data_IF_462235741222
#
_entry.id   IF_462235741222
#
_cell.length_a   1.000
_cell.length_b   1.000
_cell.length_c   1.000
_cell.angle_alpha   90.00
_cell.angle_beta   90.00
_cell.angle_gamma   90.00
#
_symmetry.space_group_name_H-M   'P 1'
#
loop_
_entity.id
_entity.type
_entity.pdbx_description
1 polymer ?
#
# COMPACT_ATOMS: atom_id res chain seq x y z
N UNK A 1 6.16 -17.86 1.76
CA UNK A 1 6.90 -18.73 0.46
C UNK A 1 6.85 -17.07 -0.69
N UNK A 2 7.60 -17.65 -1.36
CA UNK A 2 7.32 -16.97 -2.85
C UNK A 2 5.97 -16.90 -3.24
N UNK A 3 5.61 -18.31 -3.38
CA UNK A 3 4.49 -18.46 -3.93
C UNK A 3 3.65 -18.75 -3.21
N UNK A 4 2.30 -18.20 -3.10
CA UNK A 4 0.91 -17.99 -2.46
C UNK A 4 -0.24 -18.35 -3.31
N UNK A 5 -1.24 -18.27 -2.27
CA UNK A 5 -2.85 -18.42 -3.11
C UNK A 5 -3.17 -17.07 -3.73
N UNK A 6 -3.81 -17.27 -4.72
CA UNK A 6 -4.05 -15.41 -5.50
C UNK A 6 -5.16 -15.05 -4.78
N UNK A 7 -6.24 -15.42 -4.26
CA UNK A 7 -6.81 -14.53 -3.37
C UNK A 7 -6.62 -14.21 -2.06
N UNK A 8 -5.28 -14.56 -1.66
CA UNK A 8 -4.55 -13.21 -0.16
C UNK A 8 -4.83 -12.29 -0.91
N UNK A 9 -4.07 -12.46 -2.40
CA UNK A 9 -3.52 -10.48 -2.45
C UNK A 9 -4.96 -10.26 -3.53
N UNK A 10 -5.64 -10.92 -3.87
CA UNK A 10 -6.83 -9.81 -4.28
C UNK A 10 -7.77 -9.00 -3.79
N UNK A 11 -7.83 -9.18 -2.22
CA UNK A 11 -8.47 -8.84 -1.50
C UNK A 11 -8.00 -7.24 -1.16
N UNK A 12 -7.20 -6.92 -1.18
CA UNK A 12 -6.08 -5.76 -0.27
C UNK A 12 -5.98 -4.91 -1.89
N UNK A 13 -6.28 -5.17 -2.57
CA UNK A 13 -6.09 -4.53 -4.25
C UNK A 13 -7.11 -4.24 -4.24
N UNK A 14 -7.13 -2.43 -3.91
CA UNK A 14 -8.02 -1.72 -5.09
C UNK A 14 -7.47 -2.24 -6.72
N UNK A 15 -8.49 -1.95 -7.25
CA UNK A 15 -8.88 -2.60 -8.30
C UNK A 15 -7.69 -2.95 -9.35
N UNK A 16 -6.78 -1.83 -9.23
CA UNK A 16 -5.47 -1.97 -9.70
C UNK A 16 -4.09 -2.90 -9.43
N UNK A 17 -4.21 -3.12 -8.25
CA UNK A 17 -3.26 -4.30 -8.17
C UNK A 17 -3.68 -5.67 -8.36
N UNK A 18 -4.89 -5.71 -8.49
CA UNK A 18 -5.17 -7.33 -9.43
C UNK A 18 -4.63 -7.40 -10.99
N UNK A 19 -4.49 -6.24 -11.74
CA UNK A 19 -3.71 -5.93 -13.10
C UNK A 19 -2.08 -6.11 -13.15
N UNK A 20 -1.60 -6.18 -11.85
CA UNK A 20 -0.13 -5.77 -11.54
C UNK A 20 0.31 -7.27 -10.96
N UNK A 21 -0.58 -8.73 -10.98
CA UNK A 21 -0.24 -9.37 -9.89
C UNK A 21 0.41 -11.04 -11.26
N UNK A 22 1.42 -11.50 -10.73
CA UNK A 22 1.59 -12.93 -11.73
C UNK A 22 0.69 -13.90 -11.22
N UNK A 23 -0.38 -14.24 -11.43
CA UNK A 23 -0.98 -14.94 -11.25
C UNK A 23 -0.82 -16.02 -12.33
N UNK A 24 -0.99 -17.51 -11.96
CA UNK A 24 -1.13 -18.63 -13.06
C UNK A 24 -1.80 -20.06 -12.32
N UNK A 25 -2.18 -21.19 -13.01
CA UNK A 25 -2.63 -22.28 -12.24
C UNK A 25 -1.28 -22.93 -12.00
N UNK A 26 -1.60 -23.51 -11.16
CA UNK A 26 -0.32 -24.67 -10.73
C UNK A 26 -0.70 -25.38 -11.54
N UNK A 27 0.32 -26.90 -11.68
CA UNK A 27 0.00 -28.04 -11.84
C UNK A 27 -1.42 -28.77 -11.19
N UNK A 28 -1.95 -28.59 -9.81
CA UNK A 28 -2.54 -29.21 -9.22
C UNK A 28 -4.20 -28.28 -9.16
N UNK A 29 -4.41 -27.77 -10.30
CA UNK A 29 -5.30 -26.79 -10.23
C UNK A 29 -5.56 -25.63 -9.63
N UNK A 30 -5.01 -25.32 -8.86
CA UNK A 30 -5.03 -23.82 -7.55
C UNK A 30 -4.85 -22.77 -8.58
N UNK A 31 -5.33 -21.76 -8.26
CA UNK A 31 -4.60 -20.69 -8.72
C UNK A 31 -3.77 -19.61 -7.66
N UNK A 32 -2.62 -19.56 -8.30
CA UNK A 32 -1.40 -19.20 -7.57
C UNK A 32 -0.72 -18.10 -7.54
N UNK A 33 -0.20 -16.88 -6.84
CA UNK A 33 0.42 -15.72 -7.21
C UNK A 33 1.81 -15.46 -6.83
N UNK A 34 2.59 -15.58 -7.56
CA UNK A 34 3.94 -15.02 -6.82
C UNK A 34 3.23 -13.31 -5.88
N UNK A 35 3.85 -13.45 -5.32
CA UNK A 35 4.04 -12.46 -3.79
C UNK A 35 4.31 -11.17 -4.44
N UNK A 36 3.34 -9.96 -4.41
CA UNK A 36 3.44 -8.41 -5.15
C UNK A 36 4.06 -7.61 -4.09
N UNK A 37 3.65 -8.01 -2.59
CA UNK A 37 4.18 -7.51 -1.27
C UNK A 37 4.22 -8.73 -0.27
N UNK A 38 5.17 -8.41 1.04
CA UNK A 38 5.23 -9.14 1.98
C UNK A 38 4.02 -9.20 3.10
N UNK A 39 3.26 -7.91 3.09
CA UNK A 39 2.11 -7.99 4.23
C UNK A 39 1.40 -8.75 4.26
N UNK A 40 0.79 -9.04 3.17
CA UNK A 40 -0.44 -9.98 3.38
C UNK A 40 -0.02 -12.03 3.46
N UNK A 41 1.70 -12.36 3.41
CA UNK A 41 1.81 -13.26 4.14
C UNK A 41 2.03 -13.61 5.46
N UNK A 42 2.74 -11.91 5.82
CA UNK A 42 2.76 -11.90 7.23
C UNK A 42 1.90 -11.99 7.64
N UNK A 43 0.56 -11.55 7.42
CA UNK A 43 -0.66 -11.26 8.05
C UNK A 43 -1.13 -13.01 8.16
N UNK A 44 -1.54 -13.60 7.13
CA UNK A 44 -1.42 -15.02 7.15
C UNK A 44 -0.92 -16.01 7.89
N UNK A 45 0.71 -15.49 7.95
CA UNK A 45 1.24 -16.69 8.63
C UNK A 45 1.11 -16.40 10.05
N UNK A 46 0.57 -15.08 10.39
CA UNK A 46 0.17 -14.94 12.01
C UNK A 46 -1.23 -15.30 11.86
N UNK A 47 -1.84 -15.19 11.19
CA UNK A 47 -3.72 -15.62 11.96
C UNK A 47 -3.48 -17.04 12.18
N UNK A 48 -2.79 -18.15 11.21
CA UNK A 48 -2.74 -19.46 10.99
C UNK A 48 -1.85 -19.69 11.86
N UNK A 49 -1.13 -19.16 12.89
CA UNK A 49 -0.03 -19.72 13.74
C UNK A 49 -0.88 -19.86 14.57
N UNK A 50 -0.70 -21.82 15.18
CA UNK A 50 -1.35 -21.95 16.66
C UNK A 50 -1.38 -21.54 17.64
N UNK A 51 -0.40 -20.57 18.20
CA UNK A 51 -0.87 -19.58 19.42
C UNK A 51 -0.39 -18.26 18.81
N UNK A 52 -1.15 -17.75 18.60
CA UNK A 52 -0.72 -15.72 18.35
C UNK A 52 -0.85 -15.74 19.87
N UNK A 53 0.20 -15.50 20.19
CA UNK A 53 -0.16 -15.14 21.86
C UNK A 53 -0.35 -13.53 21.96
N UNK A 54 -1.46 -13.97 23.16
CA UNK A 54 -1.88 -11.92 23.30
C UNK A 54 -0.88 -11.18 23.86
N UNK A 55 -0.99 -9.56 22.63
CA UNK A 55 0.25 -8.84 22.40
C UNK A 55 0.93 -8.38 20.87
N UNK A 56 1.43 -7.94 20.93
CA UNK A 56 1.99 -7.23 19.81
C UNK A 56 3.15 -8.09 19.19
N UNK A 57 2.94 -8.21 17.95
CA UNK A 57 3.85 -9.27 17.55
C UNK A 57 4.75 -8.29 16.37
N UNK A 58 6.11 -8.27 16.59
CA UNK A 58 6.88 -7.90 15.79
C UNK A 58 7.48 -8.84 14.62
N UNK A 59 7.41 -8.42 13.11
CA UNK A 59 8.20 -9.55 12.44
C UNK A 59 9.01 -8.83 11.15
N UNK A 60 9.88 -8.83 11.00
CA UNK A 60 10.75 -8.10 9.85
C UNK A 60 10.87 -9.15 8.72
N UNK A 61 11.34 -9.01 7.01
CA UNK A 61 11.35 -9.74 6.33
C UNK A 61 12.55 -9.26 5.20
N UNK A 62 12.50 -10.24 4.41
CA UNK A 62 13.68 -9.41 3.39
C UNK A 62 13.93 -11.12 2.26
N UNK A 63 13.30 -10.24 1.13
CA UNK A 63 13.36 -11.09 -0.33
C UNK A 63 12.73 -10.40 -1.31
N UNK A 64 12.47 -11.60 -3.00
CA UNK A 64 11.80 -11.22 -3.75
C UNK A 64 10.25 -10.74 -3.93
N UNK A 65 10.08 -9.78 -4.44
CA UNK A 65 8.55 -9.33 -4.77
C UNK A 65 8.20 -9.43 -6.38
N UNK A 66 7.34 -9.22 -7.07
CA UNK A 66 6.92 -9.80 -8.22
C UNK A 66 5.89 -8.90 -8.57
N UNK A 67 5.97 -7.85 -9.46
CA UNK A 67 5.06 -6.86 -10.09
C UNK A 67 4.43 -7.21 -11.54
N UNK A 68 3.81 -7.45 -12.48
CA UNK A 68 3.38 -7.15 -13.76
C UNK A 68 3.30 -5.49 -14.14
N UNK A 69 3.30 -5.21 -15.06
CA UNK A 69 3.23 -3.97 -15.63
C UNK A 69 4.43 -3.09 -16.57
N UNK A 70 4.51 -2.03 -17.14
CA UNK A 70 5.36 -1.74 -17.93
C UNK A 70 6.79 -0.88 -17.72
N UNK A 71 6.98 -1.41 -16.35
CA UNK A 71 8.29 -0.52 -15.31
C UNK A 71 9.55 -1.20 -15.54
N UNK A 72 10.57 -1.00 -15.39
CA UNK A 72 11.66 -1.67 -15.84
C UNK A 72 11.95 -3.07 -14.73
N UNK A 73 11.55 -3.11 -13.86
CA UNK A 73 12.35 -4.71 -12.90
C UNK A 73 10.88 -5.24 -12.93
N UNK A 74 10.69 -6.54 -12.89
CA UNK A 74 9.52 -7.23 -12.83
C UNK A 74 9.56 -7.96 -11.33
N UNK A 75 10.72 -7.88 -10.84
CA UNK A 75 11.65 -8.50 -9.44
C UNK A 75 12.19 -7.23 -8.72
N UNK A 76 11.67 -7.08 -7.39
CA UNK A 76 12.72 -6.17 -6.54
C UNK A 76 12.73 -7.01 -5.47
N UNK A 77 14.00 -6.46 -4.30
CA UNK A 77 14.00 -6.98 -3.34
C UNK A 77 13.39 -5.94 -2.19
N UNK A 78 12.28 -6.75 -1.42
CA UNK A 78 11.49 -6.02 -0.71
C UNK A 78 12.20 -6.28 0.82
N UNK A 79 12.22 -5.20 1.59
CA UNK A 79 12.98 -5.30 3.23
C UNK A 79 12.00 -4.68 3.82
N UNK A 80 11.57 -4.75 5.26
CA UNK A 80 10.53 -4.28 5.80
C UNK A 80 10.83 -4.97 7.49
N UNK A 81 9.40 -4.76 8.21
CA UNK A 81 8.80 -5.16 9.55
C UNK A 81 7.29 -4.55 9.34
N UNK A 82 6.51 -5.29 9.87
CA UNK A 82 5.44 -5.17 10.92
C UNK A 82 5.58 -5.28 12.24
N UNK A 83 4.48 -3.88 12.76
CA UNK A 83 4.12 -4.23 13.88
C UNK A 83 2.46 -4.33 14.31
N UNK A 84 2.42 -5.89 14.57
CA UNK A 84 0.87 -6.11 14.72
C UNK A 84 0.17 -6.35 15.93
N UNK A 85 -1.05 -5.64 16.19
CA UNK A 85 -1.71 -5.50 17.77
C UNK A 85 -1.13 -4.71 18.54
N UNK A 86 -0.35 -3.79 18.02
CA UNK A 86 -0.71 -2.43 18.79
C UNK A 86 -1.30 -1.48 18.24
N UNK A 87 -1.67 -0.40 18.84
CA UNK A 87 -2.63 0.80 18.01
C UNK A 87 -2.33 2.42 18.53
N UNK A 88 -1.35 2.32 20.11
CA UNK A 88 -0.89 3.66 20.24
C UNK A 88 -0.12 3.89 19.65
N UNK A 89 0.12 5.61 19.39
CA UNK A 89 0.59 5.98 19.07
C UNK A 89 2.83 5.50 19.01
N UNK A 90 2.84 5.26 20.12
CA UNK A 90 4.00 4.65 20.61
C UNK A 90 4.75 3.57 19.27
N UNK A 91 3.78 2.99 18.84
CA UNK A 91 4.09 1.61 18.01
C UNK A 91 4.22 2.30 16.45
N UNK A 92 3.67 3.65 16.21
CA UNK A 92 4.27 3.80 14.72
C UNK A 92 5.75 5.04 15.37
N UNK A 93 6.19 5.05 16.38
CA UNK A 93 7.26 5.89 16.63
C UNK A 93 8.18 4.65 17.14
N UNK A 94 7.91 3.35 17.35
CA UNK A 94 8.84 1.74 17.32
C UNK A 94 9.46 1.88 15.84
N UNK A 95 8.55 1.71 14.76
CA UNK A 95 8.59 1.25 13.70
C UNK A 95 9.30 2.45 12.79
N UNK A 96 9.34 4.09 12.98
CA UNK A 96 10.21 4.86 12.66
C UNK A 96 11.13 4.98 13.08
N UNK A 97 11.44 4.43 14.20
CA UNK A 97 12.74 4.46 15.31
C UNK A 97 13.75 3.46 14.71
N UNK A 98 12.88 2.06 14.22
CA UNK A 98 13.92 1.01 13.65
C UNK A 98 13.79 1.23 12.14
N UNK A 99 13.28 2.18 11.24
CA UNK A 99 13.61 2.76 10.09
C UNK A 99 14.42 3.38 9.99
N UNK A 100 14.74 4.89 11.07
CA UNK A 100 15.82 5.65 11.08
C UNK A 100 17.45 4.77 11.67
N UNK A 101 17.38 3.71 12.46
CA UNK A 101 18.47 2.93 12.37
C UNK A 101 18.77 2.59 11.47
N UNK A 102 18.12 1.66 10.41
CA UNK A 102 18.17 1.45 9.42
C UNK A 102 19.29 1.69 8.44
N UNK A 103 18.73 3.32 8.50
CA UNK A 103 19.38 3.92 7.55
C UNK A 103 20.61 4.72 7.79
N UNK A 104 20.89 5.35 9.28
CA UNK A 104 22.04 5.50 10.15
C UNK A 104 23.09 4.51 9.94
N UNK A 105 22.35 2.90 10.03
CA UNK A 105 23.57 1.56 9.77
C UNK A 105 23.85 1.65 8.45
N UNK A 106 23.15 1.82 7.46
CA UNK A 106 23.11 1.81 6.11
C UNK A 106 24.57 3.14 6.06
N UNK A 107 24.84 3.77 6.78
CA UNK A 107 25.44 5.55 6.15
C UNK A 107 25.15 6.35 5.48
N UNK A 108 23.50 6.34 5.12
CA UNK A 108 23.11 7.31 4.57
C UNK A 108 23.01 8.58 5.03
N UNK A 109 23.62 9.84 4.58
CA UNK A 109 23.59 11.00 5.17
C UNK A 109 22.96 11.98 5.08
N UNK A 110 22.25 11.80 4.02
CA UNK A 110 20.64 12.51 3.20
C UNK A 110 19.52 12.04 3.30
N UNK A 111 18.94 12.04 3.98
CA UNK A 111 17.36 11.55 4.01
C UNK A 111 16.66 12.39 5.14
N UNK A 112 15.08 12.58 4.20
CA UNK A 112 14.14 13.03 5.47
C UNK A 112 13.07 12.33 5.35
N UNK A 113 12.58 12.29 6.30
CA UNK A 113 10.97 11.35 6.71
C UNK A 113 10.04 12.23 6.43
N UNK A 114 9.68 11.87 5.88
CA UNK A 114 7.98 12.45 5.65
C UNK A 114 6.68 11.74 6.35
N UNK A 115 5.96 12.31 7.04
CA UNK A 115 4.99 11.84 7.74
C UNK A 115 3.60 12.10 7.29
N UNK A 116 2.28 11.74 7.04
CA UNK A 116 1.51 11.91 6.56
C UNK A 116 -0.09 11.49 7.33
N UNK A 117 -0.96 11.58 8.18
CA UNK A 117 -1.69 11.23 8.14
C UNK A 117 -3.32 10.73 7.86
N UNK A 118 -3.69 9.77 7.52
CA UNK A 118 -4.98 9.72 6.16
C UNK A 118 -6.07 10.31 6.17
N UNK A 119 -6.36 9.90 7.86
CA UNK A 119 -7.42 10.33 8.86
C UNK A 119 -7.78 12.06 8.62
N UNK A 120 -6.40 13.16 8.98
CA UNK A 120 -6.68 14.37 9.03
C UNK A 120 -6.91 14.98 7.17
N UNK A 121 -6.68 13.99 6.29
CA UNK A 121 -6.90 14.10 4.94
C UNK A 121 -8.44 13.81 4.57
N UNK A 122 -8.92 13.11 5.43
CA UNK A 122 -10.28 12.31 5.02
C UNK A 122 -11.15 13.59 5.71
N UNK A 123 -10.40 13.90 6.88
CA UNK A 123 -11.84 15.02 7.67
C UNK A 123 -11.74 16.65 6.74
N UNK A 124 -10.49 16.65 6.45
CA UNK A 124 -10.43 18.18 5.69
C UNK A 124 -10.76 18.21 4.42
N UNK A 125 -11.68 16.50 3.73
CA UNK A 125 -11.81 16.52 2.13
C UNK A 125 -13.51 16.44 2.87
N UNK A 126 -13.72 16.29 3.81
CA UNK A 126 -14.85 15.91 4.51
C UNK A 126 -15.77 17.45 4.77
N UNK A 127 -14.56 18.52 5.11
CA UNK A 127 -15.07 19.64 5.14
C UNK A 127 -15.52 20.51 4.04
N UNK A 128 -15.50 19.83 2.79
CA UNK A 128 -15.74 20.86 2.14
C UNK A 128 -16.74 19.98 1.29
N UNK A 129 -17.79 19.29 1.86
CA UNK A 129 -19.26 19.18 1.45
C UNK A 129 -18.82 18.22 0.34
N UNK A 130 -17.74 17.37 -0.30
CA UNK A 130 -18.01 16.70 -1.47
C UNK A 130 -18.92 15.04 -1.29
N UNK A 131 -18.99 14.48 -1.56
CA UNK A 131 -19.72 13.41 -2.09
C UNK A 131 -17.97 12.19 -1.70
N UNK A 132 -18.70 11.28 -1.36
CA UNK A 132 -17.68 10.05 -0.99
C UNK A 132 -16.89 9.56 -2.08
N UNK A 133 -17.49 9.73 -3.45
CA UNK A 133 -16.82 9.11 -4.67
C UNK A 133 -15.90 10.55 -5.00
N UNK A 134 -15.96 11.26 -4.86
CA UNK A 134 -15.17 12.76 -5.14
C UNK A 134 -14.33 12.69 -3.90
N UNK A 135 -14.45 12.26 -2.48
CA UNK A 135 -13.26 12.63 -2.01
C UNK A 135 -12.27 11.24 -2.18
N UNK A 136 -12.86 10.11 -2.44
CA UNK A 136 -11.85 9.05 -3.12
C UNK A 136 -11.31 9.15 -4.00
N UNK A 137 -11.31 9.98 -5.14
CA UNK A 137 -10.96 10.41 -6.35
C UNK A 137 -10.22 11.37 -5.96
N UNK A 138 -9.57 12.61 -5.53
CA UNK A 138 -9.19 13.33 -4.67
C UNK A 138 -7.92 12.50 -3.94
N UNK A 139 -8.34 11.90 -3.04
CA UNK A 139 -7.88 10.82 -2.57
C UNK A 139 -6.61 10.45 -3.19
N UNK A 140 -7.08 9.48 -4.14
CA UNK A 140 -5.88 8.33 -4.79
C UNK A 140 -5.38 9.48 -6.05
N UNK A 141 -5.92 10.62 -6.27
CA UNK A 141 -5.24 11.36 -7.31
C UNK A 141 -3.98 12.65 -6.35
N UNK A 142 -3.60 12.75 -5.25
CA UNK A 142 -3.23 13.55 -4.53
C UNK A 142 -2.17 14.14 -4.90
N UNK A 143 -1.36 12.57 -5.02
CA UNK A 143 0.40 13.24 -5.98
C UNK A 143 0.05 14.12 -7.15
N UNK A 144 -0.82 13.75 -8.12
CA UNK A 144 -0.92 14.13 -9.03
C UNK A 144 -1.21 15.82 -9.10
N UNK A 145 -2.28 15.99 -7.66
CA UNK A 145 -2.56 17.33 -7.38
C UNK A 145 -1.74 17.81 -6.85
N UNK A 146 -0.80 17.99 -6.19
CA UNK A 146 0.63 18.29 -5.33
C UNK A 146 1.81 18.35 -6.28
N UNK A 147 1.43 18.31 -7.36
CA UNK A 147 2.44 18.43 -8.29
C UNK A 147 2.22 19.43 -9.29
N UNK A 148 2.40 20.74 -8.44
CA UNK A 148 2.48 22.25 -9.24
C UNK A 148 2.56 22.05 -10.73
N UNK A 149 3.64 21.71 -11.54
CA UNK A 149 4.08 21.31 -12.51
C UNK A 149 3.37 20.64 -13.83
N UNK A 150 2.09 20.07 -13.14
CA UNK A 150 1.42 19.26 -13.67
C UNK A 150 -0.07 19.89 -14.25
N UNK A 151 -0.85 19.56 -15.70
CA UNK A 151 -2.40 19.93 -15.80
C UNK A 151 -3.31 19.57 -14.99
N UNK A 152 -4.39 19.63 -14.48
CA UNK A 152 -5.32 19.40 -13.77
C UNK A 152 -6.33 19.18 -14.44
N UNK A 153 -6.29 20.25 -15.72
CA UNK A 153 -7.56 19.78 -16.80
C UNK A 153 -7.64 18.27 -16.55
N UNK A 154 -6.40 17.39 -16.94
CA UNK A 154 -7.05 16.07 -17.47
C UNK A 154 -7.53 15.27 -16.41
N UNK A 155 -7.33 15.56 -15.23
CA UNK A 155 -7.95 14.78 -13.92
C UNK A 155 -9.72 15.59 -13.40
N UNK A 156 -9.66 16.79 -14.00
CA UNK A 156 -11.29 16.97 -13.99
C UNK A 156 -11.84 16.34 -15.65
N UNK A 157 -11.49 16.46 -16.17
CA UNK A 157 -11.70 15.54 -17.54
C UNK A 157 -12.07 13.97 -17.37
N UNK A 158 -11.20 13.50 -16.65
CA UNK A 158 -10.90 11.95 -16.16
C UNK A 158 -12.75 11.72 -15.15
N UNK A 159 -12.36 12.69 -14.29
CA UNK A 159 -13.90 12.89 -12.89
C UNK A 159 -15.34 13.03 -13.81
N UNK A 160 -15.53 13.94 -14.73
CA UNK A 160 -15.95 14.45 -15.57
C UNK A 160 -16.98 13.07 -16.22
N UNK A 161 -15.73 12.63 -17.66
CA UNK A 161 -15.78 11.59 -18.09
C UNK A 161 -16.32 9.74 -17.18
N UNK A 162 -16.56 9.73 -16.00
CA UNK A 162 -16.39 8.73 -14.79
C UNK A 162 -17.77 9.35 -14.58
N UNK A 163 -18.58 10.70 -14.93
CA UNK A 163 -19.73 10.78 -13.75
C UNK A 163 -19.68 11.30 -12.88
N UNK A 164 -18.43 11.47 -12.04
CA UNK A 164 -18.25 11.82 -10.88
C UNK A 164 -18.34 13.24 -10.35
N UNK A 165 -18.64 13.98 -11.20
CA UNK A 165 -18.27 15.87 -11.23
C UNK A 165 -19.14 16.02 -12.72
N UNK A 166 -20.54 17.34 -12.74
CA UNK A 166 -21.15 17.87 -13.20
C UNK A 166 -20.67 19.12 -13.78
N UNK A 167 -20.61 19.42 -14.81
CA UNK A 167 -20.71 20.62 -16.07
C UNK A 167 -20.70 21.79 -14.94
N UNK A 168 -20.60 22.37 -13.51
CA UNK A 168 -21.14 23.79 -12.94
C UNK A 168 -21.26 23.65 -10.90
N UNK A 169 -20.54 22.26 -10.90
CA UNK A 169 -19.50 21.62 -9.43
C UNK A 169 -18.05 22.58 -9.17
#
# INVERSE_FOLDING_TARGET
>A
PVLERADLFARKSGGEINSSLYSFTDPGGVKVSLRPEFTSSVIRNLIESPQPGTGPHRRAYSGPVFRYGDGAFRQMTQVGAELVGAAEPSADAEILGLALECVQAAKIERYSFRIGHLGLMHETLRSFGLSEPVRMYVASNMERIADETRNLNDLLDQAQASGLVTSGD
#
